data_IF_817204095114
#
_entry.id   IF_817204095114
#
_cell.length_a   1.000
_cell.length_b   1.000
_cell.length_c   1.000
_cell.angle_alpha   90.00
_cell.angle_beta   90.00
_cell.angle_gamma   90.00
#
_symmetry.space_group_name_H-M   'P 1'
#
loop_
_entity.id
_entity.type
_entity.pdbx_description
1 polymer ?
#
# COMPACT_ATOMS: atom_id res chain seq x y z
N UNK A 1 -4.37 -6.02 3.74
CA UNK A 1 -5.18 -6.58 3.78
C UNK A 1 -3.58 -7.88 4.15
N UNK A 2 -3.55 -8.85 5.16
CA UNK A 2 -2.88 -10.22 5.19
C UNK A 2 -2.71 -10.76 4.30
N UNK A 3 -1.24 -11.57 4.26
CA UNK A 3 -1.03 -12.94 2.92
C UNK A 3 -1.35 -14.28 3.84
N UNK A 4 -1.92 -15.07 3.59
CA UNK A 4 -2.27 -15.15 2.03
C UNK A 4 -4.06 -14.50 1.48
N UNK A 5 -4.63 -13.94 2.18
CA UNK A 5 -6.33 -13.09 2.08
C UNK A 5 -6.31 -13.06 0.88
N UNK A 6 -7.12 -13.75 0.06
CA UNK A 6 -7.64 -13.20 -1.26
C UNK A 6 -8.61 -12.16 -1.19
N UNK A 7 -8.47 -10.79 -2.09
CA UNK A 7 -9.54 -9.72 -1.92
C UNK A 7 -11.01 -10.42 -2.04
N UNK A 8 -11.47 -11.08 -2.90
CA UNK A 8 -12.96 -12.09 -2.95
C UNK A 8 -13.14 -12.50 -1.47
N UNK A 9 -12.75 -13.21 -0.82
CA UNK A 9 -12.68 -13.59 0.61
C UNK A 9 -12.94 -12.43 1.38
N UNK A 10 -11.69 -11.19 1.65
CA UNK A 10 -11.89 -10.19 2.55
C UNK A 10 -13.60 -9.37 2.09
N UNK A 11 -13.73 -9.00 0.74
CA UNK A 11 -15.10 -8.67 0.55
C UNK A 11 -16.33 -9.30 1.08
N UNK A 12 -16.36 -10.74 1.14
CA UNK A 12 -17.48 -11.52 2.12
C UNK A 12 -17.66 -11.49 3.30
N UNK A 13 -16.33 -11.37 3.90
CA UNK A 13 -15.88 -11.33 5.39
C UNK A 13 -16.84 -9.60 5.56
N UNK A 14 -16.39 -8.71 4.90
CA UNK A 14 -16.84 -7.34 5.04
C UNK A 14 -18.47 -7.30 5.34
N UNK A 15 -19.40 -7.80 4.04
CA UNK A 15 -20.87 -8.09 3.70
C UNK A 15 -21.09 -8.85 5.06
N UNK A 16 -20.46 -9.70 5.47
CA UNK A 16 -21.10 -10.29 6.54
C UNK A 16 -20.67 -9.46 8.15
N UNK A 17 -19.72 -9.06 8.13
CA UNK A 17 -19.74 -7.89 9.30
C UNK A 17 -20.60 -6.88 9.37
N UNK A 18 -21.38 -6.53 8.31
CA UNK A 18 -22.21 -5.48 8.27
C UNK A 18 -23.66 -6.39 8.46
N UNK A 19 -24.00 -7.50 7.84
CA UNK A 19 -25.10 -7.77 8.33
C UNK A 19 -25.49 -7.94 10.02
N UNK A 20 -24.16 -8.58 10.49
CA UNK A 20 -23.96 -8.59 11.74
C UNK A 20 -24.63 -7.31 12.43
N UNK A 21 -24.09 -6.22 12.01
CA UNK A 21 -24.21 -4.81 12.23
C UNK A 21 -25.84 -4.42 12.78
N UNK A 22 -26.42 -4.92 11.52
CA UNK A 22 -27.79 -4.48 11.23
C UNK A 22 -28.36 -5.14 12.53
N UNK A 23 -28.28 -6.82 12.77
CA UNK A 23 -28.42 -7.39 14.13
C UNK A 23 -28.23 -6.60 15.36
N UNK A 24 -27.00 -5.76 15.43
CA UNK A 24 -26.54 -5.66 16.51
C UNK A 24 -25.85 -4.04 16.29
N UNK A 25 -26.97 -3.16 16.92
CA UNK A 25 -26.69 -1.73 16.43
C UNK A 25 -25.70 -1.19 16.85
N UNK A 26 -25.21 -1.64 18.57
CA UNK A 26 -23.95 -0.81 18.87
C UNK A 26 -22.76 -1.14 18.17
N UNK A 27 -22.56 -2.41 17.19
CA UNK A 27 -21.48 -3.02 16.68
C UNK A 27 -20.95 -1.68 15.46
N UNK A 28 -19.93 -1.26 15.77
CA UNK A 28 -19.05 0.09 14.56
C UNK A 28 -17.86 -1.52 14.16
N UNK A 29 -18.26 -0.92 12.49
CA UNK A 29 -17.17 -1.24 11.69
C UNK A 29 -16.55 -0.36 11.55
N UNK A 30 -14.92 -0.28 11.63
CA UNK A 30 -14.14 0.57 11.54
C UNK A 30 -12.76 -0.60 10.40
N UNK A 31 -12.44 0.36 9.01
CA UNK A 31 -11.72 -0.19 8.43
C UNK A 31 -10.25 0.51 8.82
N UNK A 32 -9.03 -0.24 8.88
CA UNK A 32 -7.90 0.27 9.18
C UNK A 32 -6.76 -0.28 8.60
N UNK A 33 -5.93 0.83 7.94
CA UNK A 33 -4.15 0.51 6.57
C UNK A 33 -3.08 1.15 7.51
N UNK A 34 -2.41 0.08 7.81
CA UNK A 34 -1.18 -0.16 7.97
C UNK A 34 -0.30 0.38 6.66
N UNK A 35 0.01 2.09 6.67
CA UNK A 35 0.61 2.32 4.92
C UNK A 35 2.66 2.17 5.15
N UNK A 36 2.98 1.36 4.50
CA UNK A 36 4.01 1.23 4.17
C UNK A 36 3.97 1.83 2.55
N UNK A 37 5.54 1.59 2.05
CA UNK A 37 5.78 1.75 0.62
C UNK A 37 5.41 0.85 -0.10
N UNK A 38 5.20 -0.07 0.16
CA UNK A 38 4.25 -1.98 -0.98
C UNK A 38 2.88 -1.03 -1.27
N UNK A 39 2.29 -0.37 -0.08
CA UNK A 39 0.59 -0.50 -0.73
C UNK A 39 0.40 1.35 -0.41
N UNK A 40 0.84 2.36 -0.11
CA UNK A 40 0.83 3.73 -0.55
C UNK A 40 0.38 3.79 -1.29
N UNK A 41 0.71 3.28 -2.66
CA UNK A 41 0.12 3.76 -3.81
C UNK A 41 -1.33 2.98 -4.24
N UNK A 42 -1.83 2.13 -3.34
CA UNK A 42 -2.91 2.05 -3.26
C UNK A 42 -3.89 2.28 -2.58
N UNK A 43 -3.89 3.42 -1.93
CA UNK A 43 -4.47 4.25 -0.58
C UNK A 43 -6.04 4.89 -1.61
N UNK A 44 -5.82 5.52 -2.77
CA UNK A 44 -7.22 5.71 -3.51
C UNK A 44 -8.32 4.48 -3.76
N UNK A 45 -7.81 3.52 -4.07
CA UNK A 45 -8.44 2.39 -4.30
C UNK A 45 -8.98 1.93 -2.68
N UNK A 46 -8.91 2.05 -1.66
CA UNK A 46 -8.69 1.73 -0.46
C UNK A 46 -9.40 2.22 0.12
N UNK A 47 -9.81 3.83 -0.54
CA UNK A 47 -10.57 5.06 0.00
C UNK A 47 -11.35 4.69 -0.87
N UNK A 48 -11.97 4.19 -2.14
CA UNK A 48 -13.15 4.05 -2.84
C UNK A 48 -13.41 2.71 -2.51
N UNK A 49 -12.98 1.52 -1.76
CA UNK A 49 -13.45 0.60 -1.89
C UNK A 49 -14.57 0.89 0.06
N UNK A 50 -13.99 1.50 0.77
CA UNK A 50 -14.39 1.86 2.10
C UNK A 50 -15.73 3.02 2.28
N UNK A 51 -15.62 3.48 1.04
CA UNK A 51 -16.77 4.74 0.19
C UNK A 51 -18.02 3.98 0.37
N UNK A 52 -17.56 2.65 -0.90
CA UNK A 52 -18.75 1.97 -1.59
C UNK A 52 -19.17 1.10 -0.37
N UNK A 53 -18.67 0.73 0.35
CA UNK A 53 -19.36 -0.32 1.83
C UNK A 53 -19.40 0.47 2.98
N UNK A 54 -19.26 2.16 2.34
CA UNK A 54 -19.61 2.93 3.77
C UNK A 54 -18.88 2.56 5.34
N UNK A 55 -17.83 1.78 4.98
CA UNK A 55 -17.12 2.33 5.69
C UNK A 55 -16.53 3.31 6.18
N UNK A 56 -16.10 3.23 7.65
CA UNK A 56 -15.36 4.59 8.25
C UNK A 56 -13.69 3.96 8.48
N UNK A 57 -12.48 4.88 7.99
CA UNK A 57 -11.63 4.43 7.84
C UNK A 57 -10.31 5.57 8.10
N UNK A 58 -9.21 4.58 8.71
CA UNK A 58 -8.09 5.42 9.32
C UNK A 58 -6.92 4.74 9.15
N UNK A 59 -5.55 5.49 8.80
CA UNK A 59 -4.45 4.50 8.73
C UNK A 59 -2.90 5.29 9.84
N UNK A 60 -2.29 4.54 10.18
CA UNK A 60 -1.66 4.67 10.41
C UNK A 60 0.21 4.24 9.80
N UNK A 61 1.14 4.95 9.71
CA UNK A 61 2.50 4.71 8.94
C UNK A 61 2.95 3.88 9.62
N UNK A 62 3.90 3.21 8.61
CA UNK A 62 4.30 1.58 9.10
C UNK A 62 5.82 2.69 9.67
N UNK A 63 6.22 1.93 10.81
CA UNK A 63 7.35 2.45 11.35
C UNK A 63 8.79 1.48 11.25
N UNK A 64 7.88 0.56 11.84
CA UNK A 64 9.12 -0.96 12.09
C UNK A 64 8.71 -1.79 10.61
N UNK A 65 9.31 -2.41 9.83
CA UNK A 65 10.78 -2.30 9.83
C UNK A 65 11.05 -1.09 8.71
N UNK A 66 12.11 -0.43 9.14
CA UNK A 66 12.76 0.94 8.45
C UNK A 66 12.57 0.63 6.87
N UNK A 67 12.94 -0.24 6.57
CA UNK A 67 13.14 -0.82 4.96
C UNK A 67 11.44 -0.75 4.69
N UNK A 68 10.32 -0.53 4.64
CA UNK A 68 9.38 -0.82 4.45
C UNK A 68 8.93 0.80 4.84
N UNK A 69 9.22 1.99 5.31
CA UNK A 69 8.87 2.84 5.66
C UNK A 69 8.91 4.54 4.24
N UNK A 70 7.60 4.71 4.50
CA UNK A 70 7.10 5.92 2.78
C UNK A 70 8.23 6.97 2.56
N UNK A 71 8.81 7.41 3.39
CA UNK A 71 10.24 8.13 3.92
C UNK A 71 11.23 7.65 2.96
N UNK A 72 11.56 6.68 2.64
CA UNK A 72 12.55 6.50 2.04
C UNK A 72 12.47 6.31 0.43
N UNK A 73 13.40 7.10 -0.07
CA UNK A 73 13.38 6.95 -1.65
C UNK A 73 13.41 5.60 -2.91
N UNK A 74 12.64 4.71 -3.37
CA UNK A 74 12.81 3.73 -3.64
C UNK A 74 11.81 3.75 -5.14
N UNK A 75 11.53 2.64 -5.93
CA UNK A 75 10.44 2.53 -6.89
C UNK A 75 9.54 2.65 -6.58
N UNK A 76 8.94 1.66 -5.29
CA UNK A 76 7.23 2.05 -4.80
C UNK A 76 6.99 3.29 -4.84
N UNK A 77 8.06 4.34 -3.56
CA UNK A 77 7.66 5.55 -3.06
C UNK A 77 7.54 6.43 -4.50
N UNK A 78 8.60 6.35 -5.52
CA UNK A 78 8.23 7.52 -6.85
C UNK A 78 7.14 7.03 -7.34
N UNK A 79 7.22 5.52 -7.89
CA UNK A 79 5.73 5.35 -8.60
C UNK A 79 4.47 5.66 -7.67
N UNK A 80 4.19 5.53 -6.53
CA UNK A 80 3.27 6.03 -5.36
C UNK A 80 3.21 7.75 -5.85
N UNK A 81 4.25 8.49 -5.70
CA UNK A 81 3.86 9.93 -5.73
C UNK A 81 3.89 10.52 -6.75
N UNK A 82 4.12 10.11 -8.31
CA UNK A 82 3.36 10.06 -9.13
C UNK A 82 2.08 9.77 -9.24
N UNK A 83 1.12 8.60 -9.07
CA UNK A 83 -0.08 8.11 -8.51
C UNK A 83 -0.95 9.31 -7.62
N UNK A 84 -0.39 9.47 -6.17
CA UNK A 84 -1.08 10.49 -5.85
C UNK A 84 -1.11 11.40 -5.96
N UNK A 85 -0.18 12.34 -6.97
CA UNK A 85 -0.51 13.60 -7.17
C UNK A 85 -1.69 14.38 -7.99
N UNK A 86 -2.23 13.00 -8.39
CA UNK A 86 -3.63 13.01 -9.27
C UNK A 86 -4.31 12.54 -8.80
N UNK A 87 -4.75 12.15 -7.19
CA UNK A 87 -5.66 11.48 -6.94
C UNK A 87 -6.51 12.39 -6.25
N UNK A 88 -8.04 12.24 -6.52
CA UNK A 88 -9.23 13.10 -6.56
C UNK A 88 -9.54 13.54 -4.41
N UNK A 89 -8.84 12.42 -4.02
CA UNK A 89 -8.74 12.29 -2.58
C UNK A 89 -7.35 13.40 -2.14
N UNK A 90 -7.99 14.21 -1.27
CA UNK A 90 -7.17 15.48 -0.71
C UNK A 90 -6.10 15.18 0.26
N UNK A 91 -6.86 13.91 1.23
CA UNK A 91 -5.82 13.50 1.88
C UNK A 91 -4.79 12.03 1.17
N UNK A 92 -4.72 11.79 0.21
CA UNK A 92 -3.82 11.08 -0.72
C UNK A 92 -2.67 12.23 -1.25
N UNK A 93 -3.48 13.59 -2.21
CA UNK A 93 -2.73 14.55 -2.41
C UNK A 93 -1.34 14.81 -1.34
N UNK A 94 -2.02 14.99 -0.15
CA UNK A 94 -1.25 15.84 1.17
C UNK A 94 0.37 14.25 1.23
N UNK A 95 -0.04 13.22 1.23
CA UNK A 95 0.51 12.35 1.85
C UNK A 95 2.31 12.76 0.92
N UNK A 96 1.83 13.73 -0.49
CA UNK A 96 2.98 13.45 -1.21
C UNK A 96 4.34 13.81 -0.64
N UNK A 97 3.65 14.92 0.18
CA UNK A 97 5.05 15.88 0.74
C UNK A 97 5.72 15.16 1.35
N UNK A 98 5.65 13.51 2.33
CA UNK A 98 6.55 12.69 3.28
C UNK A 98 6.68 11.78 2.35
N UNK A 99 6.48 11.56 0.91
CA UNK A 99 7.11 10.38 0.11
C UNK A 99 8.21 10.60 -0.73
N UNK A 100 9.27 9.71 0.16
CA UNK A 100 10.69 9.56 -0.65
C UNK A 100 11.34 10.85 -0.58
N UNK A 101 11.39 11.67 1.05
CA UNK A 101 12.08 12.23 1.27
C UNK A 101 13.34 12.12 1.66
N UNK A 102 13.15 10.71 2.22
CA UNK A 102 14.24 10.17 2.91
C UNK A 102 15.70 9.98 1.50
N UNK A 103 16.34 8.74 2.64
CA UNK A 103 17.37 8.10 1.76
C UNK A 103 16.98 7.29 0.90
N UNK A 104 17.57 7.12 -0.02
CA UNK A 104 17.49 6.02 -1.27
C UNK A 104 18.01 4.64 -0.47
N UNK A 105 17.09 4.05 -0.48
CA UNK A 105 16.77 2.11 0.03
C UNK A 105 16.92 1.07 -1.04
N UNK A 106 16.71 1.33 -2.28
CA UNK A 106 15.67 0.88 -3.49
C UNK A 106 16.34 -0.55 -3.89
N UNK A 107 17.45 -0.68 -3.25
CA UNK A 107 18.44 -1.88 -3.37
C UNK A 107 18.27 -2.91 -2.09
N UNK A 108 18.58 -2.35 -0.93
CA UNK A 108 18.00 -3.00 0.63
C UNK A 108 16.72 -3.63 0.34
N UNK A 109 15.51 -2.69 0.06
CA UNK A 109 13.97 -2.81 0.26
C UNK A 109 14.11 -4.06 -0.74
N UNK A 110 14.93 -4.01 -2.09
CA UNK A 110 14.73 -4.91 -3.21
C UNK A 110 15.72 -6.58 -2.77
N UNK A 111 16.53 -6.36 -1.87
CA UNK A 111 16.83 -8.04 -1.62
C UNK A 111 15.83 -8.09 -0.81
N UNK A 112 15.49 -7.63 0.89
CA UNK A 112 14.56 -7.88 1.43
C UNK A 112 13.40 -8.55 0.74
N UNK A 113 12.40 -7.95 -0.03
CA UNK A 113 11.61 -8.42 -0.62
C UNK A 113 11.94 -9.88 -0.98
N UNK A 114 12.76 -9.94 -2.36
CA UNK A 114 13.11 -11.40 -2.64
C UNK A 114 13.73 -12.33 -1.71
N UNK A 115 14.04 -12.46 -0.28
CA UNK A 115 14.27 -13.03 0.71
C UNK A 115 12.46 -13.20 1.04
N UNK A 116 11.39 -12.61 1.25
CA UNK A 116 10.43 -12.78 1.45
C UNK A 116 9.93 -13.63 0.48
N UNK A 117 10.11 -13.59 -0.66
CA UNK A 117 9.47 -14.27 -1.54
C UNK A 117 9.89 -15.83 -1.57
N UNK A 118 11.39 -15.64 -1.52
CA UNK A 118 11.75 -17.04 -1.52
C UNK A 118 11.37 -17.64 -0.63
N UNK A 119 10.62 -16.99 1.24
CA UNK A 119 10.36 -17.55 2.20
C UNK A 119 9.28 -18.27 2.05
N UNK A 120 8.25 -17.20 1.72
CA UNK A 120 7.16 -17.91 0.83
C UNK A 120 6.25 -18.35 0.02
N UNK A 121 7.53 -18.66 -0.88
CA UNK A 121 7.03 -19.28 -2.05
C UNK A 121 6.63 -18.38 -3.45
N UNK A 122 6.65 -17.18 -3.46
CA UNK A 122 5.71 -16.33 -4.00
C UNK A 122 6.69 -15.27 -4.64
N UNK A 123 6.56 -14.55 -5.97
CA UNK A 123 6.67 -13.81 -6.68
C UNK A 123 6.27 -12.02 -6.67
N UNK A 124 6.23 -11.05 -5.48
CA UNK A 124 5.79 -10.21 -5.36
C UNK A 124 5.84 -9.48 -6.99
N UNK A 125 6.34 -9.89 -8.30
CA UNK A 125 5.88 -9.47 -9.48
C UNK A 125 4.56 -9.76 -9.78
N UNK A 126 4.12 -10.40 -9.14
CA UNK A 126 2.39 -11.00 -9.04
C UNK A 126 1.48 -10.01 -8.84
N UNK A 127 2.18 -9.53 -7.54
CA UNK A 127 1.00 -8.20 -6.99
C UNK A 127 1.56 -6.50 -7.11
N UNK A 128 2.75 -6.77 -7.98
CA UNK A 128 2.97 -5.25 -7.82
C UNK A 128 3.01 -4.76 -9.10
N UNK A 129 2.58 -4.22 -10.07
CA UNK A 129 2.19 -3.42 -11.47
C UNK A 129 3.89 -2.43 -11.24
N UNK A 130 5.23 -2.73 -11.32
CA UNK A 130 6.11 -1.62 -11.85
C UNK A 130 6.31 -1.22 -12.98
N UNK A 131 7.04 -0.30 -12.33
CA UNK A 131 6.72 0.14 -14.15
C UNK A 131 8.35 -0.78 -14.84
N UNK A 132 8.14 -1.39 -15.47
CA UNK A 132 9.64 -2.36 -16.07
C UNK A 132 10.73 -1.23 -16.42
N UNK A 133 10.96 -0.16 -17.01
CA UNK A 133 11.65 0.67 -17.21
C UNK A 133 12.61 1.57 -16.06
N UNK A 134 12.19 1.04 -15.09
CA UNK A 134 12.50 1.86 -13.71
C UNK A 134 14.18 1.80 -13.79
N UNK A 135 14.24 0.84 -13.69
CA UNK A 135 15.85 -0.27 -13.32
C UNK A 135 16.71 0.34 -14.48
N UNK A 136 16.19 0.52 -16.31
CA UNK A 136 16.85 1.12 -16.82
C UNK A 136 17.26 2.44 -17.05
N UNK A 137 16.36 3.31 -16.12
CA UNK A 137 16.52 5.09 -15.64
C UNK A 137 17.99 4.89 -14.86
N UNK A 138 17.98 3.94 -14.25
CA UNK A 138 19.33 4.22 -13.00
C UNK A 138 20.48 3.75 -13.54
N UNK A 139 20.80 2.83 -14.90
CA UNK A 139 22.03 2.95 -15.73
C UNK A 139 22.40 4.31 -16.51
N UNK A 140 21.05 5.06 -16.97
CA UNK A 140 21.38 6.28 -17.65
C UNK A 140 21.83 7.00 -16.95
N UNK A 141 21.44 7.35 -15.62
CA UNK A 141 21.57 8.12 -14.86
C UNK A 141 23.08 7.85 -13.89
N UNK A 142 23.48 6.94 -14.55
CA UNK A 142 24.87 6.38 -13.99
C UNK A 142 26.29 6.33 -14.42
N UNK A 143 26.18 6.86 -16.09
CA UNK A 143 27.00 6.75 -16.86
C UNK A 143 26.76 8.83 -17.16
#
# INVERSE_FOLDING_TARGET
>A
VRWPIKWKKYTKSVKAYQNLQKQFPLLKLNSWTTVSCLNVADLPNILDFTAEHNLDHDWAFLNTPNVYQIKNKNRFTEQAKQKLQTSSYPQCRKIVEELATGKNNDEELMRHIELQDRLRRIDYRDYFNLDPNFSKNKEANRS
#
